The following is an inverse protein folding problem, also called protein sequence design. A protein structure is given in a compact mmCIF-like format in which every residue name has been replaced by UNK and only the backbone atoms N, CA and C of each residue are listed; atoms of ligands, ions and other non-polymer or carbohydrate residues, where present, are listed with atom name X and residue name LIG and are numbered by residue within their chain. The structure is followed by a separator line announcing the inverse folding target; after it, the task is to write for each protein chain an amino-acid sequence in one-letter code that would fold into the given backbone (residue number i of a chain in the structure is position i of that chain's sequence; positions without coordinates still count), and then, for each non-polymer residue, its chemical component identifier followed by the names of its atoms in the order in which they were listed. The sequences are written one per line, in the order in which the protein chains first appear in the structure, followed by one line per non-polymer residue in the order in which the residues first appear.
data_IF_879068606422
#
_entry.id   IF_879068606422
#
_cell.length_a   1.000
_cell.length_b   1.000
_cell.length_c   1.000
_cell.angle_alpha   90.00
_cell.angle_beta   90.00
_cell.angle_gamma   90.00
#
_symmetry.space_group_name_H-M   'P 1'
#
loop_
_entity.id
_entity.type
_entity.pdbx_description
1 polymer ?
#
# COMPACT_ATOMS: atom_id res chain seq x y z
N UNK A 1 -52.56 -72.49 -52.08
CA UNK A 1 -51.62 -72.04 -52.50
C UNK A 1 -51.16 -70.41 -52.38
N UNK A 2 -49.88 -69.79 -52.27
CA UNK A 2 -49.58 -69.20 -52.37
C UNK A 2 -49.87 -68.09 -50.73
N UNK A 3 -48.84 -67.43 -50.12
CA UNK A 3 -47.54 -67.17 -50.18
C UNK A 3 -46.71 -66.73 -48.42
N UNK A 4 -45.71 -67.59 -48.14
CA UNK A 4 -45.17 -67.01 -47.14
C UNK A 4 -44.47 -65.77 -47.20
N UNK A 5 -44.83 -64.79 -46.33
CA UNK A 5 -43.85 -63.92 -46.60
C UNK A 5 -43.18 -63.50 -45.03
N UNK A 6 -41.78 -63.47 -45.02
CA UNK A 6 -40.80 -64.08 -44.08
C UNK A 6 -40.47 -62.36 -43.74
N UNK A 7 -40.90 -62.32 -42.19
CA UNK A 7 -40.96 -60.45 -41.84
C UNK A 7 -39.23 -60.70 -41.05
N UNK A 8 -37.98 -60.06 -41.94
CA UNK A 8 -36.56 -60.11 -40.77
C UNK A 8 -36.89 -58.66 -39.94
N UNK A 9 -36.42 -59.28 -38.93
CA UNK A 9 -36.63 -58.62 -37.34
C UNK A 9 -35.48 -58.09 -37.46
N UNK A 10 -34.26 -56.48 -37.54
CA UNK A 10 -33.01 -56.50 -38.04
C UNK A 10 -33.10 -56.27 -36.20
N UNK A 11 -32.67 -56.69 -35.62
CA UNK A 11 -32.04 -56.35 -33.93
C UNK A 11 -30.61 -55.81 -33.95
N UNK A 12 -30.87 -53.83 -33.83
CA UNK A 12 -30.10 -52.93 -33.54
C UNK A 12 -29.15 -53.09 -32.42
N UNK A 13 -27.97 -53.67 -32.59
CA UNK A 13 -27.44 -53.49 -31.33
C UNK A 13 -26.97 -52.20 -31.28
N UNK A 14 -27.42 -51.41 -30.42
CA UNK A 14 -27.17 -50.12 -29.92
C UNK A 14 -25.71 -50.50 -28.68
N UNK A 15 -24.49 -50.22 -29.07
CA UNK A 15 -23.12 -50.15 -28.57
C UNK A 15 -23.00 -48.93 -27.77
N UNK A 16 -22.86 -49.20 -26.52
CA UNK A 16 -22.86 -48.08 -25.56
C UNK A 16 -21.08 -48.28 -25.87
N UNK A 17 -20.86 -47.18 -26.93
CA UNK A 17 -19.52 -46.38 -26.77
C UNK A 17 -19.08 -45.51 -25.63
N UNK A 18 -18.76 -46.09 -24.45
CA UNK A 18 -17.76 -45.24 -23.42
C UNK A 18 -16.90 -43.99 -24.25
N UNK A 19 -17.11 -42.94 -24.11
CA UNK A 19 -16.41 -41.68 -24.60
C UNK A 19 -14.94 -41.53 -23.21
N UNK A 20 -14.34 -42.02 -23.61
CA UNK A 20 -12.84 -42.07 -23.41
C UNK A 20 -12.84 -40.50 -22.84
N UNK A 21 -12.27 -39.85 -21.57
CA UNK A 21 -11.87 -38.65 -21.35
C UNK A 21 -10.51 -38.57 -21.14
N UNK A 22 -10.50 -37.23 -22.57
CA UNK A 22 -8.97 -37.43 -22.55
C UNK A 22 -7.97 -37.23 -20.94
N UNK A 23 -6.84 -37.69 -20.75
CA UNK A 23 -6.28 -37.01 -19.33
C UNK A 23 -6.24 -35.71 -19.86
N UNK A 24 -6.70 -35.02 -18.39
CA UNK A 24 -6.31 -33.33 -18.29
C UNK A 24 -4.85 -33.21 -18.36
N UNK A 25 -4.41 -32.08 -18.93
CA UNK A 25 -3.58 -31.43 -19.13
C UNK A 25 -2.62 -31.68 -18.08
N UNK A 26 -1.33 -31.81 -17.85
CA UNK A 26 -1.14 -31.76 -16.52
C UNK A 26 -0.64 -30.07 -16.24
N UNK A 27 -0.75 -29.43 -15.40
CA UNK A 27 -1.47 -28.43 -14.54
C UNK A 27 0.25 -27.27 -15.02
N UNK A 28 0.61 -25.85 -15.32
CA UNK A 28 1.31 -25.80 -16.12
C UNK A 28 1.99 -25.34 -14.97
N UNK A 29 3.75 -25.13 -15.38
CA UNK A 29 4.58 -25.34 -14.07
C UNK A 29 4.36 -24.02 -13.83
N UNK A 30 4.62 -23.57 -11.97
CA UNK A 30 4.36 -22.30 -11.71
C UNK A 30 5.73 -21.12 -12.69
N UNK A 31 4.80 -19.99 -13.13
CA UNK A 31 6.07 -19.24 -13.27
C UNK A 31 7.07 -19.22 -12.89
N UNK A 32 8.37 -18.88 -13.05
CA UNK A 32 9.23 -18.69 -12.45
C UNK A 32 9.41 -17.60 -11.53
N UNK A 33 9.61 -17.39 -10.30
CA UNK A 33 9.61 -16.21 -9.49
C UNK A 33 10.18 -14.87 -10.16
N UNK A 34 9.64 -13.92 -10.06
CA UNK A 34 10.08 -12.85 -10.72
C UNK A 34 11.38 -12.24 -10.48
N UNK A 35 12.73 -12.79 -10.80
CA UNK A 35 13.90 -12.47 -10.61
C UNK A 35 14.24 -10.78 -10.55
N UNK A 36 14.47 -10.41 -8.93
CA UNK A 36 14.77 -9.12 -8.67
C UNK A 36 16.02 -8.63 -9.95
N UNK A 37 15.83 -7.88 -10.37
CA UNK A 37 16.58 -7.29 -11.11
C UNK A 37 17.78 -6.91 -10.31
N UNK A 38 19.49 -6.74 -10.63
CA UNK A 38 20.27 -6.49 -10.02
C UNK A 38 20.19 -4.70 -9.64
N UNK A 39 19.55 -4.37 -9.49
CA UNK A 39 19.17 -2.51 -9.17
C UNK A 39 20.39 -2.11 -8.29
N UNK A 40 21.22 -1.04 -8.87
CA UNK A 40 21.81 -0.70 -8.00
C UNK A 40 21.20 0.88 -7.66
N UNK A 41 21.22 1.00 -6.33
CA UNK A 41 20.45 2.26 -5.47
C UNK A 41 20.54 3.48 -6.21
N UNK A 42 19.84 3.76 -6.48
CA UNK A 42 20.26 5.39 -7.06
C UNK A 42 20.86 6.67 -5.26
N UNK A 43 21.82 6.92 -5.07
CA UNK A 43 22.29 7.28 -3.67
C UNK A 43 21.57 8.73 -3.72
N UNK A 44 20.50 9.21 -4.48
CA UNK A 44 19.57 10.68 -3.96
C UNK A 44 18.68 9.65 -3.68
N UNK A 45 18.43 8.90 -3.89
CA UNK A 45 16.92 7.97 -3.13
C UNK A 45 16.89 7.89 -2.11
N UNK A 46 17.95 7.48 -0.93
CA UNK A 46 17.98 7.43 0.70
C UNK A 46 18.89 7.81 1.02
N UNK A 47 18.31 8.98 1.52
CA UNK A 47 19.29 9.53 2.73
C UNK A 47 19.86 9.27 3.71
N UNK A 48 21.24 8.86 4.15
CA UNK A 48 21.51 8.09 5.40
C UNK A 48 20.58 8.51 6.65
N UNK A 49 20.62 6.95 7.73
CA UNK A 49 19.98 7.01 9.15
C UNK A 49 20.65 8.38 9.58
N UNK A 50 21.96 8.19 9.48
CA UNK A 50 23.06 8.77 10.29
C UNK A 50 23.14 10.19 9.90
N UNK A 51 22.81 10.90 9.00
CA UNK A 51 22.81 12.47 7.87
C UNK A 51 21.91 12.93 9.46
N UNK A 52 22.76 14.66 9.03
CA UNK A 52 22.23 15.62 10.20
C UNK A 52 20.61 15.75 9.60
N UNK A 53 19.04 15.61 9.79
CA UNK A 53 17.99 15.92 10.07
C UNK A 53 17.09 14.74 9.28
N UNK A 54 17.77 13.31 9.87
CA UNK A 54 17.36 12.03 9.22
C UNK A 54 16.53 11.55 10.58
N UNK A 55 16.50 12.52 11.41
CA UNK A 55 15.44 11.83 12.76
C UNK A 55 14.60 13.59 13.75
N UNK A 56 13.47 13.38 13.27
CA UNK A 56 12.40 14.65 13.79
C UNK A 56 11.75 13.87 15.22
N UNK A 57 11.28 14.49 15.93
CA UNK A 57 10.43 14.67 16.77
C UNK A 57 9.08 15.25 16.59
N UNK A 58 8.07 14.81 16.35
CA UNK A 58 6.70 15.57 15.70
C UNK A 58 5.56 15.78 17.09
N UNK A 59 5.99 14.65 17.55
CA UNK A 59 5.02 14.87 18.83
C UNK A 59 5.49 14.25 20.19
N UNK A 60 4.93 14.59 21.50
CA UNK A 60 5.00 13.97 22.68
C UNK A 60 3.63 12.70 22.42
N UNK A 61 4.25 11.64 23.52
CA UNK A 61 3.56 10.33 23.64
C UNK A 61 2.69 10.92 24.63
N UNK A 62 0.84 10.25 24.01
CA UNK A 62 -0.11 10.20 24.83
C UNK A 62 -0.95 9.46 25.48
N UNK A 63 -0.55 8.16 25.34
CA UNK A 63 -1.17 6.51 25.47
C UNK A 63 -1.98 5.79 24.36
N UNK A 64 -2.56 7.00 23.46
CA UNK A 64 -3.31 6.69 22.31
C UNK A 64 -2.72 7.42 20.66
N UNK A 65 -2.47 6.93 19.76
CA UNK A 65 -2.41 7.84 19.03
C UNK A 65 -3.12 7.39 17.67
N UNK A 66 -3.96 8.34 16.73
CA UNK A 66 -4.75 7.79 16.05
C UNK A 66 -4.31 8.35 14.23
N UNK A 67 -3.60 7.81 13.60
CA UNK A 67 -3.02 7.99 12.09
C UNK A 67 -4.11 7.81 11.17
N UNK A 68 -4.20 9.15 10.09
CA UNK A 68 -4.82 8.56 9.19
C UNK A 68 -3.62 8.25 8.06
N UNK A 69 -4.09 7.03 7.50
CA UNK A 69 -3.23 6.71 6.33
C UNK A 69 -4.01 6.64 4.73
N UNK A 70 -3.13 7.35 3.69
CA UNK A 70 -3.80 7.83 2.60
C UNK A 70 -2.63 7.12 1.75
N UNK A 71 -2.97 6.77 0.41
CA UNK A 71 -2.43 6.63 -0.35
C UNK A 71 -2.61 7.04 -1.62
N UNK A 72 -1.85 7.12 -2.80
CA UNK A 72 -2.84 7.27 -4.27
C UNK A 72 -3.75 8.46 -4.00
N UNK A 73 -2.62 9.35 -3.73
CA UNK A 73 -3.42 11.14 -3.86
C UNK A 73 -3.88 11.48 -5.59
N UNK A 74 -3.31 11.09 -6.28
CA UNK A 74 -3.24 10.69 -7.99
C UNK A 74 -3.06 12.49 -8.41
N UNK A 75 -4.08 12.98 -9.44
CA UNK A 75 -4.36 14.07 -9.88
C UNK A 75 -4.58 15.23 -9.33
N UNK A 76 -4.10 16.69 -9.66
CA UNK A 76 -4.58 17.66 -8.93
C UNK A 76 -5.55 18.28 -9.17
N UNK A 77 -6.98 17.85 -10.11
CA UNK A 77 -7.71 18.07 -10.51
C UNK A 77 -8.83 18.69 -9.53
N UNK A 78 -9.60 19.97 -10.18
CA UNK A 78 -10.83 20.41 -8.91
C UNK A 78 -11.59 19.30 -8.02
N UNK A 79 -11.78 17.87 -8.49
CA UNK A 79 -12.76 17.38 -8.26
C UNK A 79 -12.32 16.21 -7.47
N UNK A 80 -10.59 16.06 -7.91
CA UNK A 80 -10.19 15.13 -6.63
C UNK A 80 -9.99 15.63 -5.69
N UNK A 81 -9.06 17.00 -5.77
CA UNK A 81 -8.63 17.63 -4.60
C UNK A 81 -10.00 18.26 -3.62
N UNK A 82 -11.71 18.28 -4.09
CA UNK A 82 -12.41 18.41 -3.83
C UNK A 82 -13.03 16.97 -2.70
N UNK A 83 -12.53 16.03 -3.33
CA UNK A 83 -12.67 14.75 -2.88
C UNK A 83 -11.75 14.73 -1.68
N UNK A 84 -10.22 14.43 -2.04
CA UNK A 84 -9.68 14.51 -0.62
C UNK A 84 -9.85 15.41 0.24
N UNK A 85 -9.91 16.63 0.23
CA UNK A 85 -10.85 17.16 1.26
C UNK A 85 -11.43 16.76 2.21
N UNK A 86 -12.79 16.53 1.63
CA UNK A 86 -13.72 15.53 2.50
C UNK A 86 -13.11 14.10 2.70
N UNK A 87 -12.53 13.30 2.27
CA UNK A 87 -11.59 12.79 3.04
C UNK A 87 -10.74 12.78 4.22
N UNK A 88 -9.96 13.74 3.89
CA UNK A 88 -9.50 13.99 5.27
C UNK A 88 -10.09 14.88 6.18
N UNK A 89 -11.36 15.78 6.35
CA UNK A 89 -12.17 16.13 7.17
C UNK A 89 -13.27 15.08 7.81
N UNK A 90 -13.25 13.83 7.11
CA UNK A 90 -13.38 12.37 7.99
C UNK A 90 -12.33 12.02 8.73
N UNK A 91 -11.41 12.13 8.46
CA UNK A 91 -10.03 11.30 9.36
C UNK A 91 -10.29 12.25 10.28
N UNK A 92 -10.10 13.66 10.56
CA UNK A 92 -9.82 14.84 11.00
C UNK A 92 -11.21 15.28 12.44
N UNK A 93 -12.57 14.25 11.76
CA UNK A 93 -13.58 14.05 12.65
C UNK A 93 -13.90 12.55 13.34
N UNK A 94 -12.50 11.71 13.18
CA UNK A 94 -12.78 10.46 13.52
C UNK A 94 -11.75 10.84 14.82
N UNK A 95 -10.69 11.83 14.93
CA UNK A 95 -9.58 12.25 15.50
C UNK A 95 -8.32 12.02 14.88
N UNK A 96 -8.15 11.86 13.89
CA UNK A 96 -7.00 11.50 13.28
C UNK A 96 -5.92 12.94 13.80
N UNK A 97 -4.72 12.73 14.74
CA UNK A 97 -4.11 13.28 15.02
C UNK A 97 -2.71 13.51 14.19
N UNK A 98 -2.44 12.89 13.24
CA UNK A 98 -1.15 12.75 11.84
C UNK A 98 -1.76 12.16 10.77
N UNK A 99 -1.21 12.87 9.67
CA UNK A 99 -1.56 11.95 8.20
C UNK A 99 -0.55 11.34 8.21
N UNK A 100 -0.08 9.90 7.24
CA UNK A 100 0.49 9.71 6.43
C UNK A 100 0.16 9.21 5.07
N UNK A 101 0.84 9.92 3.94
CA UNK A 101 0.80 9.83 2.56
C UNK A 101 1.82 9.01 2.07
N UNK A 102 1.46 7.89 1.72
CA UNK A 102 2.67 6.69 1.44
C UNK A 102 2.18 6.38 -0.15
N UNK A 103 3.20 8.00 -0.37
CA UNK A 103 3.58 7.43 -2.27
C UNK A 103 2.35 7.72 -3.00
N UNK A 104 2.80 7.96 -4.85
CA UNK A 104 1.45 8.27 -5.58
C UNK A 104 0.48 9.99 -5.20
N UNK A 105 1.90 11.02 -4.61
CA UNK A 105 1.06 11.93 -3.94
C UNK A 105 1.22 13.52 -5.12
N UNK A 106 1.39 13.31 -6.64
CA UNK A 106 1.36 13.84 -7.61
C UNK A 106 2.80 13.31 -8.39
N UNK A 107 1.84 13.90 -9.81
CA UNK A 107 2.98 12.81 -10.90
C UNK A 107 4.12 14.55 -11.28
N UNK A 108 3.96 15.39 -10.54
CA UNK A 108 4.93 17.07 -11.37
C UNK A 108 4.71 17.75 -9.87
N UNK A 109 5.60 18.05 -9.41
CA UNK A 109 5.91 19.64 -8.24
C UNK A 109 4.84 20.10 -7.70
N UNK A 110 4.01 20.59 -9.00
CA UNK A 110 2.78 21.56 -8.98
C UNK A 110 1.94 20.62 -8.32
N UNK A 111 1.59 19.70 -8.58
CA UNK A 111 0.72 18.46 -7.96
C UNK A 111 0.75 18.26 -6.49
N UNK A 112 2.11 17.83 -6.79
CA UNK A 112 2.79 17.69 -5.14
C UNK A 112 2.71 18.79 -4.35
N UNK A 113 2.93 19.95 -4.89
CA UNK A 113 2.84 21.39 -4.04
C UNK A 113 0.96 21.28 -3.49
N UNK A 114 0.29 21.22 -4.69
CA UNK A 114 -1.46 21.32 -4.41
C UNK A 114 -2.20 20.20 -3.32
N UNK A 115 -1.69 19.36 -3.39
CA UNK A 115 -2.14 17.63 -2.81
C UNK A 115 -1.56 17.76 -1.36
N UNK A 116 -0.24 18.13 -1.35
CA UNK A 116 0.31 17.92 -0.16
C UNK A 116 -0.08 19.22 0.72
N UNK A 117 -0.32 20.33 -0.04
CA UNK A 117 -0.68 21.87 0.56
C UNK A 117 -2.11 21.28 1.15
N UNK A 118 -3.30 20.89 0.56
CA UNK A 118 -4.13 20.46 1.21
C UNK A 118 -4.37 19.41 2.14
N UNK A 119 -3.47 18.54 2.18
CA UNK A 119 -3.21 17.69 3.23
C UNK A 119 -2.62 18.72 4.45
N UNK A 120 -2.28 19.54 4.47
CA UNK A 120 -1.63 20.56 5.41
C UNK A 120 -2.27 21.48 6.27
N UNK A 121 -3.06 22.52 4.82
CA UNK A 121 -4.59 22.62 5.30
C UNK A 121 -5.13 22.25 6.66
N UNK A 122 -5.55 20.80 6.62
CA UNK A 122 -5.84 20.13 7.93
C UNK A 122 -5.55 20.70 9.45
N UNK A 123 -4.16 21.22 9.17
CA UNK A 123 -4.13 21.88 10.58
C UNK A 123 -2.82 20.13 11.37
N UNK A 124 -3.02 19.14 10.89
CA UNK A 124 -2.54 17.91 11.38
C UNK A 124 -0.85 18.19 10.88
N UNK A 125 -0.38 17.59 11.42
CA UNK A 125 1.42 17.13 11.13
C UNK A 125 1.08 16.31 9.68
N UNK A 126 1.79 16.21 8.81
CA UNK A 126 1.99 15.31 7.59
C UNK A 126 3.20 14.87 7.51
N UNK A 127 3.39 13.63 7.16
CA UNK A 127 4.29 12.84 6.62
C UNK A 127 4.49 12.00 5.14
N UNK A 128 5.29 12.35 4.52
CA UNK A 128 5.17 11.96 3.08
C UNK A 128 5.98 10.93 3.36
N UNK A 129 5.75 10.15 1.85
CA UNK A 129 7.09 9.43 1.45
C UNK A 129 7.25 9.26 0.17
N UNK A 130 8.23 8.91 -0.57
CA UNK A 130 8.40 8.74 -2.06
C UNK A 130 8.05 7.88 -2.31
N UNK A 131 6.84 7.83 -3.54
CA UNK A 131 6.71 6.27 -4.22
C UNK A 131 7.78 6.13 -5.44
N UNK A 132 6.54 5.58 -6.35
CA UNK A 132 6.84 4.81 -7.50
C UNK A 132 7.15 6.34 -8.65
N UNK A 133 5.96 7.11 -8.55
CA UNK A 133 6.50 8.28 -9.02
C UNK A 133 6.97 9.74 -8.64
N UNK A 134 7.07 9.80 -7.50
CA UNK A 134 8.20 11.27 -6.90
C UNK A 134 9.25 11.09 -7.44
N UNK A 135 9.76 11.96 -7.88
CA UNK A 135 11.37 12.20 -7.67
C UNK A 135 12.00 12.79 -6.77
N UNK A 136 12.79 12.70 -5.79
CA UNK A 136 12.79 13.02 -4.57
C UNK A 136 13.43 14.46 -4.32
N UNK A 137 14.26 14.79 -5.54
CA UNK A 137 14.33 16.60 -5.02
C UNK A 137 13.21 17.00 -5.32
N UNK A 138 12.23 16.91 -6.22
CA UNK A 138 11.49 17.75 -6.51
C UNK A 138 9.98 17.63 -5.21
N UNK A 139 10.03 16.37 -4.42
CA UNK A 139 9.23 16.18 -3.15
C UNK A 139 10.27 17.23 -2.02
N UNK A 140 11.48 17.02 -2.08
CA UNK A 140 12.50 17.79 -1.08
C UNK A 140 11.71 19.37 -0.99
N UNK A 141 12.00 19.91 -2.38
CA UNK A 141 11.61 21.10 -2.99
C UNK A 141 10.33 21.57 -2.49
N UNK A 142 9.37 20.72 -2.65
CA UNK A 142 7.75 20.92 -1.87
C UNK A 142 7.28 21.09 -0.71
N UNK A 143 8.33 20.08 0.22
CA UNK A 143 8.53 19.96 1.19
C UNK A 143 8.57 21.31 1.85
N UNK A 144 9.92 21.73 1.33
CA UNK A 144 10.55 23.14 1.95
C UNK A 144 9.59 24.19 1.26
N UNK A 145 8.92 24.45 0.40
CA UNK A 145 7.77 25.59 0.05
C UNK A 145 6.75 25.47 1.12
N UNK A 146 6.57 24.41 1.36
CA UNK A 146 5.03 24.27 2.10
C UNK A 146 5.46 24.30 4.11
N UNK A 147 6.60 23.67 4.24
CA UNK A 147 7.19 24.69 5.61
C UNK A 147 7.41 25.97 5.66
N UNK A 148 7.69 26.67 4.45
CA UNK A 148 7.88 27.85 4.63
C UNK A 148 6.60 28.74 4.97
N UNK A 149 5.84 28.08 4.52
CA UNK A 149 3.96 28.69 4.79
C UNK A 149 3.41 28.16 5.97
N UNK A 150 4.30 27.39 6.49
CA UNK A 150 3.92 26.73 7.76
C UNK A 150 3.56 25.52 8.01
N UNK A 151 3.36 25.16 7.01
CA UNK A 151 2.69 23.56 7.25
C UNK A 151 3.95 22.65 7.64
N UNK A 152 3.42 22.00 8.75
CA UNK A 152 3.90 20.85 9.57
C UNK A 152 4.09 19.69 8.89
N UNK A 153 5.14 19.44 7.73
CA UNK A 153 5.55 18.06 7.16
C UNK A 153 6.99 18.19 7.23
N UNK A 154 7.12 17.02 7.14
CA UNK A 154 8.24 16.02 6.89
C UNK A 154 7.75 14.72 5.98
N UNK A 155 9.26 14.86 4.96
CA UNK A 155 9.23 14.36 3.58
C UNK A 155 10.24 12.96 4.42
N UNK A 156 9.69 11.60 4.81
CA UNK A 156 10.31 10.53 5.01
C UNK A 156 11.73 10.19 4.33
N UNK A 157 11.63 10.50 2.62
CA UNK A 157 12.99 10.26 2.12
C UNK A 157 14.39 10.71 2.97
N UNK A 158 14.15 11.67 3.21
CA UNK A 158 15.56 12.57 3.78
C UNK A 158 15.63 12.53 5.46
N UNK A 159 14.17 12.68 6.45
CA UNK A 159 13.83 12.22 7.56
C UNK A 159 13.08 10.74 7.61
N UNK A 160 14.40 10.29 7.72
CA UNK A 160 13.95 8.61 7.91
C UNK A 160 13.30 8.18 9.13
N UNK A 161 13.59 8.94 10.25
CA UNK A 161 12.99 8.44 11.09
C UNK A 161 12.00 9.71 11.90
N UNK A 162 11.12 9.58 12.35
CA UNK A 162 9.90 10.52 13.04
C UNK A 162 9.10 9.70 14.17
N UNK A 163 9.62 10.65 15.16
CA UNK A 163 8.84 9.78 16.63
C UNK A 163 7.82 10.72 16.75
N UNK A 164 6.32 10.04 16.87
CA UNK A 164 5.20 10.42 17.00
C UNK A 164 4.96 10.34 17.96
N UNK A 165 5.55 10.37 19.22
CA UNK A 165 5.28 9.58 20.62
C UNK A 165 4.94 8.51 21.14
N UNK A 166 3.86 7.84 20.28
CA UNK A 166 3.38 6.48 20.92
C UNK A 166 3.84 5.36 19.96
N UNK A 167 4.28 5.64 18.30
CA UNK A 167 5.06 5.11 17.40
C UNK A 167 6.30 5.77 17.14
N UNK A 168 7.23 5.06 16.24
CA UNK A 168 8.49 5.67 16.39
C UNK A 168 8.14 5.32 14.77
N UNK A 169 8.09 6.15 13.76
CA UNK A 169 7.81 5.94 12.29
C UNK A 169 9.47 5.63 11.71
N UNK A 170 10.00 4.84 10.83
CA UNK A 170 11.01 4.58 9.73
C UNK A 170 10.60 4.35 8.48
N UNK A 171 11.01 5.27 7.32
CA UNK A 171 10.67 5.15 6.15
C UNK A 171 12.03 4.55 4.91
N UNK A 172 11.13 4.21 4.13
CA UNK A 172 11.60 2.85 2.84
C UNK A 172 11.09 4.00 1.52
N UNK A 173 11.70 5.24 1.41
CA UNK A 173 11.21 5.66 -0.05
C UNK A 173 11.16 4.67 -1.26
N UNK A 174 11.03 5.09 -2.52
CA UNK A 174 10.49 4.44 -3.58
C UNK A 174 10.13 3.16 -4.20
N UNK A 175 10.45 2.63 -5.22
CA UNK A 175 10.49 1.00 -5.58
C UNK A 175 11.08 0.30 -5.80
N UNK A 176 11.40 -1.01 -6.04
CA UNK A 176 12.39 -1.97 -6.17
C UNK A 176 12.68 -2.29 -7.67
N UNK A 177 12.03 -1.94 -8.64
CA UNK A 177 12.26 -2.49 -9.80
C UNK A 177 11.47 -1.32 -11.20
N UNK A 178 12.78 -0.97 -11.66
CA UNK A 178 12.43 0.47 -12.56
C UNK A 178 11.23 0.16 -13.54
N UNK A 179 10.73 -1.17 -13.85
CA UNK A 179 9.39 -1.44 -14.76
C UNK A 179 8.12 -0.71 -13.68
N UNK A 180 8.38 -0.42 -12.33
CA UNK A 180 7.05 0.30 -11.52
C UNK A 180 7.09 1.42 -11.45
N UNK A 181 8.53 1.99 -11.96
CA UNK A 181 8.73 4.10 -11.91
C UNK A 181 7.70 4.39 -13.05
N UNK A 182 7.08 5.34 -12.53
CA UNK A 182 6.39 6.11 -13.06
C UNK A 182 6.85 8.14 -13.66
N UNK A 183 8.16 8.35 -13.02
CA UNK A 183 8.89 8.85 -13.11
C UNK A 183 10.29 8.69 -13.46
N UNK A 184 11.39 9.20 -14.48
CA UNK A 184 12.53 9.73 -14.64
C UNK A 184 13.25 10.38 -13.53
N UNK A 185 13.84 9.38 -12.72
CA UNK A 185 14.08 9.87 -11.25
C UNK A 185 13.51 9.45 -10.04
N UNK A 186 12.54 9.04 -10.27
CA UNK A 186 12.15 8.05 -9.32
C UNK A 186 12.85 7.17 -8.45
N UNK A 187 12.02 7.32 -6.95
CA UNK A 187 13.11 6.39 -6.16
C UNK A 187 13.29 4.80 -6.69
N UNK A 188 14.77 4.18 -6.75
CA UNK A 188 14.94 3.24 -6.56
C UNK A 188 15.21 2.34 -5.29
N UNK A 189 15.37 1.51 -4.50
CA UNK A 189 15.72 1.01 -3.39
C UNK A 189 16.47 -0.33 -3.55
N UNK A 190 17.58 -0.62 -3.29
CA UNK A 190 18.57 -1.83 -3.45
C UNK A 190 18.65 -2.74 -2.03
N UNK A 191 18.91 -3.68 -1.82
CA UNK A 191 19.02 -4.35 -0.51
C UNK A 191 19.76 -3.42 0.17
N UNK A 192 21.13 -2.61 0.43
CA UNK A 192 21.64 -2.28 1.09
C UNK A 192 20.68 -1.23 1.99
N UNK A 193 19.42 -0.92 1.58
CA UNK A 193 18.74 0.59 1.82
C UNK A 193 17.21 -0.42 2.56
N UNK A 194 17.49 -1.91 2.54
CA UNK A 194 16.43 -2.81 3.24
C UNK A 194 17.20 -3.07 4.60
N UNK A 195 18.83 -3.33 4.12
CA UNK A 195 19.45 -3.36 5.46
C UNK A 195 20.14 -2.65 6.67
N UNK A 196 19.98 -1.02 5.73
CA UNK A 196 19.59 0.04 6.49
C UNK A 196 18.56 0.03 7.25
N UNK A 197 16.93 0.22 6.72
CA UNK A 197 16.01 0.02 7.21
C UNK A 197 16.27 -0.85 8.85
N UNK A 198 16.33 -2.58 8.01
CA UNK A 198 16.36 -3.40 9.52
C UNK A 198 17.08 -2.63 10.63
N UNK A 199 18.69 -2.08 10.56
CA UNK A 199 19.30 -1.65 11.45
C UNK A 199 18.63 -0.28 12.38
N UNK A 200 17.78 0.30 11.42
CA UNK A 200 16.95 1.31 11.85
C UNK A 200 16.19 0.98 13.12
N UNK A 201 15.20 0.12 12.68
CA UNK A 201 14.30 -0.64 13.40
C UNK A 201 14.35 -1.29 14.69
N UNK A 202 15.70 -1.97 14.46
CA UNK A 202 16.40 -2.73 15.53
C UNK A 202 16.86 -2.01 16.97
N UNK A 203 16.95 -0.25 16.29
CA UNK A 203 17.17 0.65 17.56
C UNK A 203 16.70 1.94 17.75
N UNK A 204 15.69 2.41 17.35
CA UNK A 204 14.25 2.77 17.32
C UNK A 204 13.26 2.35 18.57
N UNK A 205 13.00 3.26 19.62
CA UNK A 205 12.01 2.38 20.36
C UNK A 205 10.65 1.91 19.42
N UNK A 206 10.33 1.14 20.64
CA UNK A 206 9.30 0.36 20.52
C UNK A 206 7.88 1.29 20.84
N UNK A 207 6.42 0.89 20.51
CA UNK A 207 6.75 0.25 18.82
C UNK A 207 6.90 0.86 17.54
N UNK A 208 7.47 0.35 16.72
CA UNK A 208 7.60 0.74 15.83
C UNK A 208 7.27 0.49 14.29
N UNK A 209 7.00 1.17 13.63
CA UNK A 209 6.18 1.39 12.13
C UNK A 209 7.11 1.59 10.64
N UNK A 210 7.03 0.83 10.02
CA UNK A 210 7.48 0.52 8.75
C UNK A 210 6.18 1.28 7.90
N UNK A 211 6.79 2.45 6.63
CA UNK A 211 6.54 3.14 6.25
C UNK A 211 7.12 3.17 4.46
N UNK A 212 6.48 2.69 3.83
CA UNK A 212 7.21 2.19 2.49
C UNK A 212 5.91 2.11 1.23
N UNK A 213 6.48 2.73 0.31
CA UNK A 213 5.01 2.70 -0.90
C UNK A 213 4.76 1.08 -1.51
N UNK A 214 5.56 0.38 -1.28
CA UNK A 214 5.75 -0.60 -1.78
C UNK A 214 5.50 -1.89 -0.93
N UNK A 215 4.56 -2.67 -0.78
CA UNK A 215 3.98 -3.42 0.27
C UNK A 215 5.27 -4.96 -0.07
N UNK A 216 5.28 -5.24 1.00
CA UNK A 216 6.24 -6.66 1.30
C UNK A 216 5.23 -7.43 0.52
N UNK A 217 6.33 -8.69 0.13
CA UNK A 217 5.24 -9.63 -0.71
C UNK A 217 3.96 -11.08 -0.01
N UNK A 218 3.13 -10.79 -0.14
CA UNK A 218 2.35 -11.51 -0.07
C UNK A 218 3.02 -13.24 0.08
N UNK A 219 1.87 -14.01 0.58
CA UNK A 219 1.32 -15.50 0.30
C UNK A 219 0.44 -16.12 -0.39
N UNK A 220 -0.72 -15.26 -0.14
CA UNK A 220 -2.26 -15.56 -0.66
C UNK A 220 -2.85 -14.15 -1.24
N UNK A 221 -3.83 -14.79 -1.50
CA UNK A 221 -4.94 -13.52 -2.43
C UNK A 221 -5.06 -12.51 -1.07
N UNK A 222 -5.20 -12.62 0.24
CA UNK A 222 -5.78 -11.54 1.01
C UNK A 222 -4.85 -10.71 1.34
N UNK A 223 -3.12 -10.93 1.14
CA UNK A 223 -2.29 -9.85 0.80
C UNK A 223 -2.01 -8.87 0.70
N UNK A 224 -1.69 -7.76 0.75
CA UNK A 224 -1.43 -6.27 1.24
C UNK A 224 -1.31 -5.90 -0.32
N UNK A 225 -0.65 -6.70 -1.32
CA UNK A 225 0.14 -6.72 -2.49
C UNK A 225 -0.81 -7.21 -3.76
N UNK A 226 -1.75 -7.70 -3.69
CA UNK A 226 -2.53 -8.61 -4.55
C UNK A 226 -2.98 -7.52 -5.78
N UNK A 227 -2.99 -8.38 -7.10
CA UNK A 227 -3.21 -7.63 -8.64
C UNK A 227 -2.85 -8.47 -9.31
N UNK A 228 -4.57 -8.92 -9.90
CA UNK A 228 -4.63 -9.69 -10.96
C UNK A 228 -4.16 -11.13 -10.38
N UNK A 229 -4.81 -11.60 -9.16
CA UNK A 229 -4.22 -12.73 -8.32
C UNK A 229 -2.75 -13.10 -8.32
N UNK A 230 -1.94 -12.20 -8.05
CA UNK A 230 -0.64 -12.32 -8.29
C UNK A 230 -0.37 -11.15 -6.74
N UNK A 231 0.74 -11.93 -6.11
CA UNK A 231 1.07 -11.24 -5.44
C UNK A 231 2.31 -10.42 -6.12
N UNK A 232 2.20 -9.09 -5.97
CA UNK A 232 3.03 -7.87 -6.57
C UNK A 232 4.38 -7.68 -5.92
N UNK A 233 4.41 -7.47 -4.44
CA UNK A 233 4.85 -6.88 -3.52
C UNK A 233 7.10 -7.43 -3.64
N UNK A 234 7.66 -6.90 -3.10
CA UNK A 234 8.84 -7.12 -2.77
C UNK A 234 8.96 -8.37 -1.34
N UNK A 235 9.41 -9.44 -1.76
CA UNK A 235 9.79 -10.29 -0.89
C UNK A 235 11.12 -9.57 0.28
N UNK A 236 12.22 -9.39 -0.37
CA UNK A 236 12.78 -8.63 0.78
C UNK A 236 12.41 -7.86 1.86
N UNK A 237 11.00 -6.99 1.76
CA UNK A 237 10.36 -6.70 2.52
C UNK A 237 9.57 -7.51 3.74
N UNK A 238 9.44 -8.93 3.20
CA UNK A 238 8.86 -9.70 4.58
C UNK A 238 9.79 -9.74 5.75
N UNK A 239 10.69 -9.98 6.04
CA UNK A 239 11.69 -9.99 7.12
C UNK A 239 11.69 -8.84 8.08
N UNK A 240 11.42 -7.78 7.34
CA UNK A 240 11.65 -6.60 7.90
C UNK A 240 9.94 -6.02 9.21
N UNK A 241 8.94 -6.95 8.45
CA UNK A 241 7.54 -7.10 9.17
C UNK A 241 8.05 -7.49 10.68
N UNK A 242 8.62 -8.74 10.91
CA UNK A 242 9.54 -8.92 12.23
C UNK A 242 9.96 -8.33 13.07
N UNK A 243 10.12 -6.86 12.35
CA UNK A 243 11.07 -6.09 13.30
C UNK A 243 10.40 -4.45 13.66
N UNK A 244 9.43 -4.30 12.69
CA UNK A 244 8.07 -3.48 12.85
C UNK A 244 7.20 -3.90 13.82
N UNK A 245 6.06 -3.68 14.13
CA UNK A 245 5.20 -3.84 14.76
C UNK A 245 3.91 -3.35 13.83
N UNK A 246 4.09 -2.42 13.18
CA UNK A 246 2.78 -2.11 12.49
C UNK A 246 3.46 -1.43 11.32
N UNK A 247 3.01 -1.71 10.11
CA UNK A 247 3.23 -0.68 8.83
C UNK A 247 2.31 -0.40 8.02
N UNK A 248 2.25 0.23 7.27
CA UNK A 248 1.74 1.37 5.94
C UNK A 248 2.56 0.99 4.88
N UNK A 249 1.41 0.41 3.53
CA UNK A 249 1.89 0.49 2.76
C UNK A 249 0.58 0.77 1.50
N UNK A 250 1.88 1.30 0.16
CA UNK A 250 0.67 2.09 -0.62
C UNK A 250 1.12 0.61 -1.94
N UNK A 251 0.86 1.35 -3.36
CA UNK A 251 0.51 1.03 -4.53
C UNK A 251 0.09 -0.40 -5.03
N UNK A 252 -0.52 -1.18 -4.67
CA UNK A 252 -1.25 -2.37 -4.66
C UNK A 252 -2.47 -1.62 -4.55
N UNK A 253 -3.25 -0.97 -4.92
CA UNK A 253 -4.23 -0.06 -4.72
C UNK A 253 -5.61 -1.28 -4.94
N UNK A 254 -5.62 -2.35 -5.69
CA UNK A 254 -6.68 -3.30 -5.61
C UNK A 254 -6.17 -3.70 -4.33
N UNK A 255 -5.63 -4.22 -3.96
CA UNK A 255 -5.51 -4.66 -2.60
C UNK A 255 -5.60 -3.65 -1.39
N UNK A 256 -6.33 -2.22 -1.73
CA UNK A 256 -6.41 -1.35 -0.76
C UNK A 256 -7.40 -1.49 0.37
N UNK A 257 -7.91 -0.98 1.75
CA UNK A 257 -8.52 -1.39 2.72
C UNK A 257 -8.65 -2.68 3.06
N UNK A 258 -7.45 -2.98 3.21
CA UNK A 258 -6.92 -4.22 3.96
C UNK A 258 -5.59 -4.24 4.80
N UNK A 259 -6.05 -5.00 5.70
CA UNK A 259 -4.89 -5.17 7.08
C UNK A 259 -4.11 -6.81 7.23
N UNK A 260 -3.42 -7.33 7.44
CA UNK A 260 -3.22 -8.36 8.41
C UNK A 260 -2.27 -8.32 9.17
N UNK A 261 -1.88 -9.65 10.11
CA UNK A 261 -0.91 -9.48 11.19
C UNK A 261 0.92 -10.43 10.97
N UNK A 262 1.30 -10.19 11.78
CA UNK A 262 2.53 -10.79 11.61
C UNK A 262 2.71 -12.00 10.98
N UNK A 263 1.80 -12.98 10.71
CA UNK A 263 1.34 -14.10 10.23
C UNK A 263 1.23 -13.84 8.52
N UNK A 264 0.57 -12.69 8.15
CA UNK A 264 -0.17 -12.25 7.24
C UNK A 264 -1.22 -13.04 7.00
N UNK A 265 -2.28 -12.91 8.35
CA UNK A 265 -3.71 -13.25 8.22
C UNK A 265 -4.51 -12.09 8.20
N UNK A 266 -5.60 -11.44 8.00
CA UNK A 266 -6.04 -11.03 7.70
C UNK A 266 -6.42 -10.49 9.19
N UNK A 267 -6.82 -9.00 9.41
CA UNK A 267 -7.39 -8.71 10.58
C UNK A 267 -8.44 -7.56 10.44
N UNK A 268 -9.84 -7.82 10.58
CA UNK A 268 -10.67 -7.36 10.38
C UNK A 268 -10.44 -5.81 11.16
N UNK A 269 -11.67 -4.54 10.24
CA UNK A 269 -11.44 -3.71 11.03
C UNK A 269 -12.31 -3.29 12.75
N UNK A 270 -11.43 -2.90 13.12
CA UNK A 270 -11.66 -2.74 14.73
C UNK A 270 -11.13 -3.95 15.51
N UNK A 271 -10.73 -4.56 15.01
CA UNK A 271 -10.21 -5.91 15.77
C UNK A 271 -8.77 -5.26 16.40
N UNK A 272 -7.77 -5.50 17.62
CA UNK A 272 -7.01 -5.14 18.46
C UNK A 272 -6.10 -6.19 17.49
N UNK A 273 -4.76 -5.79 17.46
CA UNK A 273 -3.78 -6.60 16.78
C UNK A 273 -2.16 -6.13 17.61
N UNK A 274 -1.47 -7.20 18.10
CA UNK A 274 0.10 -6.67 18.30
C UNK A 274 0.73 -6.14 17.39
N UNK A 275 0.74 -6.73 15.96
CA UNK A 275 1.42 -6.64 14.52
C UNK A 275 0.05 -6.54 13.41
N UNK A 276 0.47 -4.96 13.14
CA UNK A 276 -0.60 -4.79 12.18
C UNK A 276 0.13 -3.93 11.01
N UNK A 277 0.12 -4.44 9.76
CA UNK A 277 0.00 -3.93 8.77
C UNK A 277 -1.06 -3.20 7.80
N UNK A 278 -0.72 -2.54 6.56
CA UNK A 278 -2.23 -1.87 6.46
C UNK A 278 -1.79 -1.02 5.02
N UNK A 279 -2.70 -1.48 3.37
CA UNK A 279 -3.03 -0.79 2.65
C UNK A 279 -4.12 0.01 2.97
N UNK A 280 -3.83 1.27 2.81
CA UNK A 280 -5.38 2.38 3.05
C UNK A 280 -5.81 1.80 1.59
N UNK A 281 -5.63 1.87 0.77
CA UNK A 281 -5.68 1.89 -0.85
C UNK A 281 -5.52 3.37 -1.22
N UNK A 282 -5.70 3.78 -2.61
CA UNK A 282 -5.88 4.82 -3.65
C UNK A 282 -7.25 5.80 -2.87
N UNK A 283 -6.50 6.61 -2.17
CA UNK A 283 -7.55 7.93 -1.65
C UNK A 283 -8.20 9.22 -3.13
N UNK A 284 -8.02 8.56 -3.85
CA UNK A 284 -7.98 9.15 -5.24
C UNK A 284 -9.18 8.98 -5.72
N UNK A 285 -10.14 9.62 -6.34
CA UNK A 285 -11.38 9.56 -6.64
C UNK A 285 -11.84 8.48 -7.64
N UNK A 286 -10.95 7.86 -8.33
CA UNK A 286 -10.90 6.97 -9.71
C UNK A 286 -11.55 5.71 -8.67
N UNK A 287 -12.46 5.28 -9.57
CA UNK A 287 -13.17 3.69 -9.18
C UNK A 287 -12.48 2.67 -9.76
N UNK A 288 -11.70 2.12 -8.52
CA UNK A 288 -10.78 0.99 -8.67
C UNK A 288 -11.10 -0.68 -8.24
N UNK A 289 -11.41 -1.39 -9.14
CA UNK A 289 -11.46 -3.17 -9.57
C UNK A 289 -10.93 -3.58 -8.15
N UNK A 290 -11.41 -4.04 -7.43
CA UNK A 290 -10.22 -4.28 -6.00
C UNK A 290 -10.55 -6.02 -5.93
N UNK A 291 -9.02 -6.53 -5.65
CA UNK A 291 -8.71 -7.91 -5.63
C UNK A 291 -10.40 -8.85 -4.69
N UNK A 292 -10.86 -8.44 -4.11
CA UNK A 292 -12.12 -9.17 -3.78
C UNK A 292 -13.44 -8.90 -4.12
N UNK A 293 -12.97 -8.79 -5.85
CA UNK A 293 -14.72 -8.35 -6.78
C UNK A 293 -14.91 -7.12 -6.52
N UNK A 294 -14.98 -6.26 -5.36
CA UNK A 294 -15.86 -4.89 -5.15
C UNK A 294 -15.22 -3.82 -6.11
N UNK A 295 -16.17 -2.86 -5.81
CA UNK A 295 -15.70 -1.44 -6.77
C UNK A 295 -15.38 -0.63 -5.75
N UNK A 296 -14.25 0.59 -5.65
CA UNK A 296 -14.19 1.51 -4.64
C UNK A 296 -13.60 2.54 -5.15
N UNK A 297 -14.28 4.45 -5.21
CA UNK A 297 -13.77 5.44 -5.79
C UNK A 297 -13.44 5.90 -4.38
N UNK A 298 -12.18 6.21 -4.02
CA UNK A 298 -11.22 6.71 -2.78
C UNK A 298 -11.49 6.16 -1.89
N UNK A 299 -10.79 6.35 -0.91
CA UNK A 299 -10.30 5.35 0.56
C UNK A 299 -9.00 5.74 1.11
N UNK A 300 -8.88 6.00 2.31
CA UNK A 300 -8.27 5.63 3.46
C UNK A 300 -8.57 4.91 4.58
N UNK A 301 -7.23 4.85 5.56
CA UNK A 301 -8.00 3.99 6.52
C UNK A 301 -7.47 4.86 7.71
N UNK A 302 -8.10 4.52 9.15
CA UNK A 302 -7.40 5.20 10.23
C UNK A 302 -7.20 4.23 10.84
N UNK A 303 -5.83 4.46 11.32
CA UNK A 303 -4.76 3.11 12.16
C UNK A 303 -4.43 3.75 13.46
N UNK A 304 -5.24 2.90 14.73
CA UNK A 304 -5.20 3.97 15.98
C UNK A 304 -3.92 2.54 16.62
N UNK A 305 -3.38 2.92 17.24
CA UNK A 305 -2.42 2.55 18.13
C UNK A 305 -2.22 3.23 19.88
N UNK A 306 -2.49 2.07 20.22
CA UNK A 306 -2.77 2.17 22.01
C UNK A 306 -1.69 1.18 22.48
N UNK A 307 -0.52 2.13 23.25
CA UNK A 307 0.42 1.34 23.76
C UNK A 307 1.10 -0.07 22.47
N UNK A 308 1.12 -1.26 22.81
CA UNK A 308 1.82 -2.32 21.42
C UNK A 308 1.02 -2.81 21.10
N UNK A 309 -0.11 -2.41 20.94
CA UNK A 309 -1.65 -3.11 19.94
C UNK A 309 -1.94 -1.59 18.92
N UNK A 310 -2.62 -2.50 17.79
CA UNK A 310 -3.24 -1.75 16.92
C UNK A 310 -4.15 -1.59 16.60
N UNK A 311 -5.15 -1.06 15.93
CA UNK A 311 -6.80 -1.08 15.41
C UNK A 311 -6.89 -0.60 13.89
N UNK A 312 -7.22 -0.86 13.12
CA UNK A 312 -8.07 -0.07 12.04
C UNK A 312 -9.33 0.00 11.53
N UNK A 313 -9.80 1.30 10.66
CA UNK A 313 -10.56 1.63 9.85
C UNK A 313 -11.12 1.65 8.66
N UNK A 314 -11.50 1.06 7.91
CA UNK A 314 -11.30 2.24 6.42
C UNK A 314 -12.32 3.19 6.57
N UNK A 315 -11.65 4.34 6.33
CA UNK A 315 -12.80 5.64 5.95
C UNK A 315 -12.74 5.98 4.57
N UNK A 316 -14.24 6.52 4.35
CA UNK A 316 -14.29 6.81 2.89
C UNK A 316 -15.55 7.69 3.25
N UNK A 317 -15.30 8.69 2.46
CA UNK A 317 -16.40 9.92 2.22
C UNK A 317 -17.98 9.32 2.00
N UNK A 318 -18.94 9.45 2.83
CA UNK A 318 -20.42 9.56 2.50
C UNK A 318 -20.53 9.87 1.26
N UNK A 319 -20.78 8.79 0.24
CA UNK A 319 -21.73 9.59 -0.91
C UNK A 319 -23.12 9.89 -0.25
N UNK A 320 -23.07 11.25 -0.56
CA UNK A 320 -24.37 12.28 -0.47
C UNK A 320 -25.13 11.65 -1.52
N UNK A 321 -26.03 11.09 -0.80
CA UNK A 321 -27.37 10.68 -1.76
C UNK A 321 -27.77 11.64 -2.33
N UNK A 322 -27.72 12.07 -3.80
CA UNK A 322 -28.36 12.54 -4.67
C UNK A 322 -29.90 12.05 -4.99
#
# INVERSE_FOLDING_TARGET
MRTIISGLIVLAMVACREKAVAPAAPAAAPAPAPQVSVLRSDPACVASFDAPGAREKVRAATGELKIGALAGLKDADDENVAWLRKLVGELKQRGAGVLIADGDVGDNPDEQETLLGLLAESGLPVLVIAGNREVRSELDAVEAELRKKGARIVDLSHTRIVDLGDVTVVGLPGAFERRQLHADGACVYAQKDIDAVATALDRVAAPAMLVAAVPPRGQDVRALDVSEAQNLGDPRLAPLLRKAQFGIFGEVWESGGRAVDGRGAPVPPKTESAQLYLNPGAADRTPWPMADGTTVAGQAALLTIRGRKGTWEPVRPTEEKR
#
